data_IF_083503210740
#
_entry.id   IF_083503210740
#
_cell.length_a   1.000
_cell.length_b   1.000
_cell.length_c   1.000
_cell.angle_alpha   90.00
_cell.angle_beta   90.00
_cell.angle_gamma   90.00
#
_symmetry.space_group_name_H-M   'P 1'
#
loop_
_entity.id
_entity.type
_entity.pdbx_description
1 polymer ?
#
# COMPACT_ATOMS: atom_id res chain seq x y z
N UNK A 1 -1.93 -46.63 -5.84
CA UNK A 1 -2.04 -44.33 -6.01
C UNK A 1 -1.16 -43.76 -5.73
N UNK A 2 -0.71 -43.33 -6.79
CA UNK A 2 1.01 -42.93 -6.41
C UNK A 2 0.25 -41.58 -6.50
N UNK A 3 1.00 -41.21 -4.78
CA UNK A 3 1.09 -39.82 -4.63
C UNK A 3 1.90 -39.01 -5.36
N UNK A 4 1.94 -38.45 -5.79
CA UNK A 4 2.79 -37.26 -6.75
C UNK A 4 3.35 -36.63 -5.15
N UNK A 5 4.53 -36.88 -4.82
CA UNK A 5 5.32 -35.78 -4.33
C UNK A 5 5.34 -34.80 -4.96
N UNK A 6 4.56 -33.76 -4.88
CA UNK A 6 4.96 -32.05 -5.33
C UNK A 6 6.62 -32.13 -4.90
N UNK A 7 7.01 -32.08 -5.53
CA UNK A 7 9.08 -31.84 -5.25
C UNK A 7 8.38 -30.37 -5.13
N UNK A 8 9.33 -29.65 -4.13
CA UNK A 8 9.19 -28.66 -3.77
C UNK A 8 9.55 -27.43 -4.39
N UNK A 9 8.65 -26.69 -5.31
CA UNK A 9 8.58 -25.93 -6.65
C UNK A 9 9.31 -24.84 -5.24
N UNK A 10 10.96 -24.77 -6.23
CA UNK A 10 11.85 -23.63 -6.14
C UNK A 10 11.02 -22.31 -6.89
N UNK A 11 9.93 -21.67 -6.63
CA UNK A 11 9.76 -20.66 -7.10
C UNK A 11 11.68 -19.32 -7.52
N UNK A 12 11.63 -19.26 -8.65
CA UNK A 12 12.91 -18.86 -8.79
C UNK A 12 13.09 -17.92 -9.79
N UNK A 13 13.97 -16.92 -9.90
CA UNK A 13 13.70 -16.44 -11.66
C UNK A 13 13.02 -14.85 -11.24
N UNK A 14 13.16 -14.05 -12.33
CA UNK A 14 12.45 -12.86 -12.90
C UNK A 14 11.07 -13.53 -13.69
N UNK A 15 9.93 -12.93 -13.33
CA UNK A 15 8.66 -12.90 -13.53
C UNK A 15 8.08 -11.59 -14.14
N UNK A 16 7.63 -11.15 -15.28
CA UNK A 16 7.76 -9.80 -16.03
C UNK A 16 6.09 -9.74 -16.54
N UNK A 17 5.72 -8.79 -15.62
CA UNK A 17 4.43 -8.73 -16.29
C UNK A 17 3.78 -8.23 -17.78
N UNK A 18 3.41 -8.83 -17.99
CA UNK A 18 2.42 -9.32 -19.61
C UNK A 18 1.04 -8.92 -19.70
N UNK A 19 0.62 -8.09 -21.09
CA UNK A 19 -0.08 -7.79 -21.59
C UNK A 19 -1.16 -6.46 -20.59
N UNK A 20 -0.66 -5.95 -19.96
CA UNK A 20 -1.07 -4.75 -19.74
C UNK A 20 0.39 -3.63 -20.06
N UNK A 21 -0.83 -2.52 -20.71
CA UNK A 21 -0.15 -1.11 -21.69
C UNK A 21 0.53 -0.08 -20.71
N UNK A 22 1.16 0.36 -21.21
CA UNK A 22 1.54 1.91 -20.30
C UNK A 22 2.31 1.33 -18.58
N UNK A 23 2.54 0.68 -18.59
CA UNK A 23 2.86 -0.24 -17.45
C UNK A 23 4.07 -1.26 -17.47
N UNK A 24 5.29 -1.59 -16.86
CA UNK A 24 5.93 -2.23 -16.50
C UNK A 24 5.96 -2.94 -15.07
N UNK A 25 5.97 -4.05 -14.52
CA UNK A 25 6.38 -4.09 -13.32
C UNK A 25 7.14 -5.64 -13.24
N UNK A 26 7.47 -5.91 -12.43
CA UNK A 26 8.37 -7.61 -12.60
C UNK A 26 8.53 -8.23 -10.91
N UNK A 27 8.47 -9.42 -11.03
CA UNK A 27 8.70 -10.03 -9.37
C UNK A 27 10.27 -10.37 -9.66
N UNK A 28 11.35 -10.99 -8.66
CA UNK A 28 12.45 -11.40 -8.66
C UNK A 28 12.60 -12.40 -7.49
N UNK A 29 12.16 -13.79 -7.55
CA UNK A 29 12.23 -14.54 -6.39
C UNK A 29 13.60 -15.39 -6.35
N UNK A 30 14.07 -15.62 -5.26
CA UNK A 30 15.63 -16.36 -4.85
C UNK A 30 14.67 -17.57 -3.63
N UNK A 31 16.20 -18.53 -4.02
CA UNK A 31 16.15 -20.03 -3.53
C UNK A 31 15.56 -19.71 -2.26
N UNK A 32 16.03 -18.67 -1.64
CA UNK A 32 16.02 -18.61 -0.15
C UNK A 32 15.14 -18.13 0.75
N UNK A 33 13.94 -17.66 -0.21
CA UNK A 33 12.42 -17.24 0.12
C UNK A 33 12.16 -15.72 0.30
N UNK A 34 13.02 -14.70 -0.83
CA UNK A 34 13.58 -13.86 -0.64
C UNK A 34 12.63 -13.28 -2.08
N UNK A 35 11.86 -12.10 -2.03
CA UNK A 35 11.36 -11.51 -3.63
C UNK A 35 11.77 -10.35 -3.63
N UNK A 36 11.76 -9.50 -4.93
CA UNK A 36 12.23 -8.39 -4.83
C UNK A 36 11.01 -8.13 -6.27
N UNK A 37 10.03 -6.64 -6.11
CA UNK A 37 9.30 -5.89 -6.44
C UNK A 37 9.51 -5.13 -7.38
N UNK A 38 9.34 -4.65 -8.80
CA UNK A 38 9.52 -3.20 -9.51
C UNK A 38 8.26 -3.21 -10.00
N UNK A 39 7.69 -1.86 -10.47
CA UNK A 39 6.44 -1.25 -10.65
C UNK A 39 7.07 0.58 -11.26
N UNK A 40 6.46 0.34 -12.56
CA UNK A 40 6.93 1.64 -13.32
C UNK A 40 5.55 1.83 -13.89
N UNK A 41 4.94 2.85 -13.50
CA UNK A 41 3.55 3.27 -14.30
C UNK A 41 3.29 5.22 -14.61
N UNK A 42 3.70 5.49 -15.31
CA UNK A 42 2.94 6.67 -16.01
C UNK A 42 4.79 7.78 -15.41
N UNK A 43 4.77 8.68 -14.19
CA UNK A 43 5.65 9.22 -13.68
C UNK A 43 6.10 8.58 -12.35
N UNK A 44 5.45 6.96 -12.10
CA UNK A 44 5.51 6.65 -10.64
C UNK A 44 6.34 5.58 -10.50
N UNK A 45 7.43 5.50 -9.95
CA UNK A 45 8.29 4.04 -9.68
C UNK A 45 7.93 3.76 -8.54
N UNK A 46 7.86 2.65 -8.02
CA UNK A 46 7.44 1.54 -7.01
C UNK A 46 8.18 0.17 -6.66
N UNK A 47 8.30 0.22 -5.38
CA UNK A 47 9.35 -1.23 -5.15
C UNK A 47 8.69 -1.72 -3.85
N UNK A 48 9.09 -3.11 -3.89
CA UNK A 48 8.95 -3.90 -2.51
C UNK A 48 10.16 -4.65 -2.56
N UNK A 49 9.94 -5.54 -0.92
CA UNK A 49 10.88 -6.37 -0.90
C UNK A 49 10.25 -7.07 0.32
N UNK A 50 11.33 -8.34 0.32
CA UNK A 50 10.63 -9.49 1.55
C UNK A 50 10.53 -10.50 1.59
N UNK A 51 9.88 -11.44 2.02
CA UNK A 51 10.12 -12.93 2.58
C UNK A 51 9.04 -13.66 1.77
N UNK A 52 8.64 -14.76 1.11
CA UNK A 52 7.68 -15.51 0.68
C UNK A 52 7.74 -16.79 1.09
N UNK A 53 6.59 -17.77 1.29
CA UNK A 53 6.23 -18.40 1.15
C UNK A 53 5.36 -19.69 0.46
N UNK A 54 5.10 -20.79 0.52
CA UNK A 54 4.84 -21.23 -1.34
C UNK A 54 3.77 -22.53 -0.29
N UNK A 55 2.51 -22.18 -0.42
CA UNK A 55 1.22 -23.19 0.02
C UNK A 55 0.38 -23.74 -0.99
N UNK A 56 0.89 -24.88 -1.53
CA UNK A 56 -0.20 -25.27 -2.94
C UNK A 56 0.48 -24.39 -3.79
N UNK A 57 -0.37 -23.97 -4.75
CA UNK A 57 -0.08 -23.23 -5.93
C UNK A 57 -0.12 -21.25 -5.34
N UNK A 58 -0.15 -20.98 -4.11
CA UNK A 58 0.04 -19.95 -3.99
C UNK A 58 1.17 -19.41 -3.25
N UNK A 59 1.61 -18.27 -3.35
CA UNK A 59 2.44 -18.13 -2.56
C UNK A 59 2.07 -16.37 -1.98
N UNK A 60 2.42 -16.68 -0.96
CA UNK A 60 2.33 -15.41 0.31
C UNK A 60 3.43 -14.80 0.31
N UNK A 61 3.30 -13.34 0.35
CA UNK A 61 4.14 -12.98 0.12
C UNK A 61 3.98 -11.61 1.67
N UNK A 62 5.03 -11.48 2.32
CA UNK A 62 5.69 -10.20 3.10
C UNK A 62 6.25 -9.28 2.97
N UNK A 63 5.90 -8.47 2.79
CA UNK A 63 6.58 -7.33 2.03
C UNK A 63 7.33 -7.15 3.46
N UNK A 64 9.12 -6.19 3.53
CA UNK A 64 9.39 -5.85 4.88
C UNK A 64 8.27 -3.95 5.14
N UNK A 65 7.79 -3.42 3.81
CA UNK A 65 7.13 -2.47 4.04
C UNK A 65 5.60 -3.09 5.13
N UNK A 66 5.44 -2.16 6.61
CA UNK A 66 4.23 -2.71 6.92
C UNK A 66 3.10 -2.13 6.70
N UNK A 67 1.79 -2.60 5.94
CA UNK A 67 0.86 -2.12 5.44
C UNK A 67 -0.03 -1.02 6.18
N UNK A 68 -0.48 0.06 5.94
CA UNK A 68 -1.00 1.10 7.22
C UNK A 68 -0.48 2.09 7.71
N UNK A 69 0.69 2.15 7.62
CA UNK A 69 1.96 2.89 8.13
C UNK A 69 2.93 3.81 7.29
N UNK A 70 2.28 4.45 6.43
CA UNK A 70 2.89 5.52 5.58
C UNK A 70 2.78 7.04 6.60
N UNK A 71 2.29 7.21 7.50
CA UNK A 71 2.53 8.30 8.25
C UNK A 71 3.18 8.42 9.81
N UNK A 72 4.01 9.07 10.26
CA UNK A 72 4.34 8.63 11.63
C UNK A 72 3.41 10.06 12.34
N UNK A 73 2.91 9.92 13.49
CA UNK A 73 2.42 11.47 14.25
C UNK A 73 3.67 11.61 14.72
N UNK A 74 3.47 13.13 14.50
CA UNK A 74 4.89 13.76 14.81
C UNK A 74 4.23 14.62 16.42
N UNK A 75 2.97 15.25 16.67
CA UNK A 75 2.54 15.72 17.76
C UNK A 75 1.07 15.55 17.76
N UNK A 76 0.31 15.53 18.46
CA UNK A 76 -0.88 15.70 18.54
C UNK A 76 -1.72 16.20 19.95
N UNK A 77 -2.67 17.20 19.82
CA UNK A 77 -3.32 17.86 20.74
C UNK A 77 -4.64 18.11 19.97
N UNK A 78 -5.72 18.36 21.86
CA UNK A 78 -7.01 19.06 21.38
C UNK A 78 -7.17 20.20 21.50
N UNK A 79 -6.91 20.97 20.51
CA UNK A 79 -6.82 22.36 20.17
C UNK A 79 -7.92 23.64 19.63
N UNK A 80 -9.15 22.67 19.48
CA UNK A 80 -9.91 23.58 18.62
C UNK A 80 -11.18 22.70 18.83
N UNK A 81 -12.58 22.80 18.46
CA UNK A 81 -13.62 22.34 17.81
C UNK A 81 -13.49 21.69 16.77
N UNK A 82 -12.58 21.76 15.81
CA UNK A 82 -12.58 21.49 14.27
C UNK A 82 -11.40 20.49 14.22
N UNK A 83 -11.07 19.74 13.43
CA UNK A 83 -10.01 18.68 13.60
C UNK A 83 -8.71 19.48 12.48
N UNK A 84 -7.86 19.28 12.44
CA UNK A 84 -6.54 19.96 11.40
C UNK A 84 -5.37 19.24 11.42
N UNK A 85 -5.21 18.59 10.09
CA UNK A 85 -4.04 17.71 10.19
C UNK A 85 -3.09 18.73 9.13
N UNK A 86 -1.79 18.80 9.60
CA UNK A 86 -1.06 19.18 9.24
C UNK A 86 -0.17 18.15 8.55
N UNK A 87 0.44 17.86 7.44
CA UNK A 87 0.80 16.60 6.72
C UNK A 87 2.63 17.57 6.62
N UNK A 88 3.61 16.79 7.06
CA UNK A 88 4.66 17.17 6.64
C UNK A 88 5.58 15.86 5.93
N UNK A 89 6.60 16.78 4.95
CA UNK A 89 6.96 15.83 3.40
C UNK A 89 8.47 16.38 3.02
N UNK A 90 9.21 15.74 2.45
CA UNK A 90 10.46 16.42 2.85
C UNK A 90 10.28 16.76 1.17
N UNK A 91 9.72 16.63 0.44
CA UNK A 91 9.26 17.59 -0.73
C UNK A 91 7.99 17.61 -0.70
N UNK A 92 7.76 19.05 -0.82
CA UNK A 92 6.26 20.32 -1.13
C UNK A 92 5.45 19.27 -2.22
N UNK A 93 5.76 18.59 -3.43
CA UNK A 93 5.17 17.79 -4.75
C UNK A 93 4.06 16.92 -3.81
N UNK A 94 4.91 15.94 -2.75
CA UNK A 94 3.90 15.19 -2.03
C UNK A 94 2.83 16.04 -1.36
N UNK A 95 2.72 17.18 -0.54
CA UNK A 95 1.93 17.34 0.23
C UNK A 95 0.42 17.96 -0.20
N UNK A 96 0.09 17.80 -1.80
CA UNK A 96 -1.26 18.51 -1.87
C UNK A 96 -1.32 16.53 -3.10
N UNK A 97 -1.17 15.72 -2.30
CA UNK A 97 -1.71 14.58 -2.45
C UNK A 97 -2.09 13.45 -1.40
N UNK A 98 -2.46 14.58 -0.30
CA UNK A 98 -3.00 13.69 0.63
C UNK A 98 -4.83 13.21 0.77
N UNK A 99 -5.21 12.36 1.01
CA UNK A 99 -6.36 11.86 1.21
C UNK A 99 -6.88 11.43 2.45
N UNK A 100 -7.69 12.45 3.44
CA UNK A 100 -8.35 11.78 4.58
C UNK A 100 -9.83 11.37 4.53
N UNK A 101 -9.63 10.15 5.35
CA UNK A 101 -11.20 9.57 4.98
C UNK A 101 -11.69 9.53 6.29
N UNK A 102 -12.28 10.16 6.80
CA UNK A 102 -12.77 10.21 8.21
C UNK A 102 -14.11 9.88 8.27
N UNK A 103 -14.59 9.31 10.02
CA UNK A 103 -15.95 8.20 10.11
C UNK A 103 -16.73 9.25 10.84
N UNK A 104 -17.77 9.29 10.52
CA UNK A 104 -18.57 9.02 11.93
C UNK A 104 -19.62 7.99 11.89
N UNK A 105 -19.70 7.19 12.60
CA UNK A 105 -20.73 6.10 12.80
C UNK A 105 -20.10 5.28 11.55
N UNK A 106 -20.97 4.76 10.49
CA UNK A 106 -20.82 4.31 9.42
C UNK A 106 -20.58 5.36 8.41
N UNK A 107 -21.08 6.81 8.00
CA UNK A 107 -20.95 7.74 6.96
C UNK A 107 -19.43 8.08 7.13
N UNK A 108 -18.73 7.99 6.06
CA UNK A 108 -17.11 8.30 5.41
C UNK A 108 -17.64 9.59 4.80
N UNK A 109 -16.64 10.48 4.97
CA UNK A 109 -16.67 11.62 4.35
C UNK A 109 -14.99 12.00 4.15
N UNK A 110 -14.70 12.41 2.95
CA UNK A 110 -13.58 12.05 2.25
C UNK A 110 -12.85 13.99 2.13
N UNK A 111 -11.65 14.19 2.69
CA UNK A 111 -10.98 15.71 2.62
C UNK A 111 -9.26 15.15 2.00
N UNK A 112 -8.87 16.37 1.57
CA UNK A 112 -8.17 16.28 0.90
C UNK A 112 -7.38 17.59 1.22
N UNK A 113 -5.92 17.43 1.02
CA UNK A 113 -4.59 18.56 1.24
C UNK A 113 -4.99 19.70 0.55
N UNK A 114 -4.35 20.59 0.61
CA UNK A 114 -4.21 22.06 0.45
C UNK A 114 -2.94 21.57 -0.34
N UNK A 115 -1.36 22.53 -1.05
CA UNK A 115 -0.29 22.85 -1.47
C UNK A 115 0.32 23.07 -0.10
N UNK A 116 -0.16 23.06 0.60
CA UNK A 116 1.13 23.19 2.12
C UNK A 116 0.68 21.79 2.70
N UNK A 117 -0.37 20.75 2.73
CA UNK A 117 -0.27 20.08 3.15
C UNK A 117 -0.80 19.39 4.20
N UNK A 118 -2.30 20.91 4.05
CA UNK A 118 -2.83 21.07 5.31
C UNK A 118 -4.63 20.52 5.05
N UNK A 119 -5.01 19.83 5.89
CA UNK A 119 -6.24 19.12 5.52
C UNK A 119 -7.29 20.07 6.89
N UNK A 120 -8.44 21.00 6.66
CA UNK A 120 -9.08 21.44 7.64
C UNK A 120 -10.43 20.40 7.24
N UNK A 121 -11.28 20.40 8.64
CA UNK A 121 -12.36 19.35 8.64
C UNK A 121 -13.35 19.93 9.63
N UNK A 122 -14.46 20.84 9.23
CA UNK A 122 -15.98 21.64 10.00
C UNK A 122 -16.74 20.13 10.05
N UNK A 123 -15.93 19.46 11.71
CA UNK A 123 -17.07 18.57 12.03
C UNK A 123 -16.68 18.93 13.74
N UNK A 124 -17.72 18.86 14.51
CA UNK A 124 -17.63 19.12 15.77
C UNK A 124 -16.66 17.40 16.37
N UNK A 125 -17.43 16.26 15.58
CA UNK A 125 -16.74 15.11 16.02
C UNK A 125 -16.78 13.95 15.24
N UNK A 126 -15.70 13.37 15.47
CA UNK A 126 -14.99 12.39 14.28
C UNK A 126 -14.77 11.59 15.47
N UNK A 127 -15.09 9.93 15.09
CA UNK A 127 -15.01 8.86 14.98
C UNK A 127 -13.68 7.97 15.02
N UNK A 128 -13.46 8.45 13.80
CA UNK A 128 -11.82 7.83 13.05
C UNK A 128 -11.30 8.71 12.07
N UNK A 129 -10.06 8.62 11.68
CA UNK A 129 -9.43 9.26 10.47
C UNK A 129 -8.16 8.44 10.07
N UNK A 130 -8.50 8.15 8.81
CA UNK A 130 -7.56 7.41 7.87
C UNK A 130 -6.63 8.44 6.57
N UNK A 131 -5.49 8.24 6.44
CA UNK A 131 -4.81 8.87 5.75
C UNK A 131 -4.05 7.80 4.30
N UNK A 132 -4.14 8.47 3.48
CA UNK A 132 -3.35 7.58 2.38
C UNK A 132 -2.94 8.66 1.37
N UNK A 133 -1.72 8.29 0.43
CA UNK A 133 -1.60 9.45 -0.79
C UNK A 133 -1.89 8.66 -1.55
N UNK A 134 -2.28 9.49 -2.66
CA UNK A 134 -2.86 9.58 -3.66
C UNK A 134 -1.93 8.86 -5.09
N UNK A 135 -1.16 9.66 -5.22
CA UNK A 135 -0.13 9.28 -5.97
C UNK A 135 0.52 7.90 -5.71
N UNK A 136 0.88 7.52 -4.27
CA UNK A 136 1.41 5.90 -3.78
C UNK A 136 0.06 5.25 -3.02
N UNK A 137 -0.93 5.08 -3.52
CA UNK A 137 -2.29 4.02 -3.16
C UNK A 137 -1.19 2.77 -2.50
N UNK A 138 -1.70 2.87 -1.23
CA UNK A 138 -0.93 1.42 -0.69
C UNK A 138 -2.78 1.50 0.93
N UNK A 139 -2.46 0.40 1.95
CA UNK A 139 -3.67 0.45 2.95
C UNK A 139 -3.62 1.65 3.21
N UNK A 140 -4.65 2.16 3.43
CA UNK A 140 -5.27 3.71 5.19
C UNK A 140 -4.17 2.96 6.05
N UNK A 141 -3.69 4.59 6.74
CA UNK A 141 -2.80 4.54 8.21
C UNK A 141 -4.09 5.11 8.79
N UNK A 142 -4.08 4.73 9.86
CA UNK A 142 -5.14 4.99 11.09
C UNK A 142 -4.51 6.10 11.93
N UNK A 143 -4.47 7.33 11.97
CA UNK A 143 -3.73 8.16 12.72
C UNK A 143 -4.87 8.69 14.05
N UNK A 144 -6.28 8.43 13.44
CA UNK A 144 -7.44 8.46 15.35
C UNK A 144 -8.31 7.50 15.42
N UNK A 145 -8.28 7.15 16.65
CA UNK A 145 -9.35 6.37 16.83
C UNK A 145 -10.53 6.86 17.55
N UNK A 146 -11.90 6.10 18.19
CA UNK A 146 -13.10 6.81 18.88
C UNK A 146 -12.79 7.31 19.93
N UNK A 147 -11.38 6.52 20.64
CA UNK A 147 -10.64 6.87 21.87
C UNK A 147 -9.92 8.34 21.83
N UNK A 148 -8.95 8.31 21.01
CA UNK A 148 -8.27 9.71 21.27
C UNK A 148 -9.31 10.75 20.61
N UNK A 149 -9.02 11.88 21.74
CA UNK A 149 -10.10 12.97 21.52
C UNK A 149 -9.18 14.28 21.10
N UNK A 150 -8.33 13.82 20.28
CA UNK A 150 -7.11 15.01 19.28
C UNK A 150 -8.05 15.37 18.28
N UNK A 151 -7.72 16.79 18.49
CA UNK A 151 -8.70 17.62 16.89
C UNK A 151 -7.48 17.99 16.15
N UNK A 152 -6.09 18.48 16.67
CA UNK A 152 -4.79 18.74 16.17
C UNK A 152 -3.78 17.53 15.68
N UNK A 153 -3.36 17.33 14.48
CA UNK A 153 -2.26 16.29 14.20
C UNK A 153 -1.06 16.32 13.31
N UNK A 154 -0.03 17.05 13.78
CA UNK A 154 1.09 16.85 12.72
C UNK A 154 1.81 15.47 12.76
N UNK A 155 1.85 15.08 10.75
CA UNK A 155 2.22 13.86 10.93
C UNK A 155 3.24 13.54 9.50
N UNK A 156 3.87 12.61 9.60
CA UNK A 156 4.74 13.02 8.52
C UNK A 156 5.06 11.69 7.85
N UNK A 157 5.03 11.70 6.30
CA UNK A 157 5.08 11.28 5.40
C UNK A 157 6.34 10.32 5.52
N UNK A 158 6.49 8.90 6.09
CA UNK A 158 7.30 7.91 5.69
C UNK A 158 8.37 8.00 4.30
N UNK A 159 9.59 7.70 4.41
CA UNK A 159 10.27 6.95 3.08
C UNK A 159 9.76 5.86 2.59
N UNK A 160 9.13 5.39 3.33
CA UNK A 160 8.53 3.88 2.74
C UNK A 160 7.56 4.04 1.99
N UNK A 161 6.71 5.12 1.21
CA UNK A 161 5.53 5.70 0.88
C UNK A 161 6.11 4.93 -0.59
N UNK A 162 6.82 5.28 -0.92
CA UNK A 162 7.39 5.00 -2.53
C UNK A 162 7.39 2.99 -2.45
N UNK A 163 7.43 2.17 -1.20
CA UNK A 163 7.16 0.89 -1.46
C UNK A 163 5.90 0.71 -1.40
N UNK A 164 5.57 -0.68 -1.86
CA UNK A 164 4.36 -1.61 -1.99
C UNK A 164 4.42 -2.57 -0.78
N UNK A 165 3.08 -2.65 -0.01
CA UNK A 165 2.92 -3.80 1.15
C UNK A 165 1.92 -5.05 -0.13
N UNK A 166 2.44 -5.89 -0.32
CA UNK A 166 1.69 -6.85 -0.56
C UNK A 166 0.83 -7.75 0.24
N UNK A 167 0.28 -6.82 1.57
CA UNK A 167 -0.49 -7.62 2.27
C UNK A 167 -2.05 -7.40 1.42
N UNK A 168 -2.82 -9.02 2.08
CA UNK A 168 -3.83 -9.33 1.14
C UNK A 168 -3.76 -9.50 -0.03
N UNK A 169 -2.61 -9.62 -0.97
CA UNK A 169 -2.73 -10.11 -2.52
C UNK A 169 -1.88 -11.39 -2.30
N UNK A 170 -2.37 -12.55 -2.74
CA UNK A 170 -1.77 -13.67 -2.69
C UNK A 170 -1.87 -13.91 -4.45
N UNK A 171 -0.18 -14.31 -5.14
CA UNK A 171 0.07 -14.81 -6.33
C UNK A 171 -0.22 -15.96 -6.35
N UNK A 172 -1.11 -16.53 -7.71
CA UNK A 172 -1.29 -17.93 -7.69
C UNK A 172 -0.40 -18.32 -8.96
N UNK A 173 0.19 -19.57 -8.37
CA UNK A 173 1.40 -20.00 -9.46
C UNK A 173 0.86 -21.12 -10.69
N UNK A 174 0.84 -20.90 -12.00
CA UNK A 174 0.10 -21.45 -13.13
C UNK A 174 1.23 -22.14 -13.89
N UNK A 175 2.07 -23.30 -13.76
CA UNK A 175 3.29 -22.91 -14.67
C UNK A 175 4.47 -21.92 -14.49
N UNK A 176 4.45 -21.63 -16.27
CA UNK A 176 5.77 -20.40 -15.55
C UNK A 176 5.18 -19.36 -15.81
N UNK A 177 3.61 -19.02 -15.15
CA UNK A 177 2.82 -17.70 -14.72
C UNK A 177 2.81 -17.56 -13.51
N UNK A 178 2.36 -16.17 -12.87
CA UNK A 178 2.19 -15.66 -11.88
C UNK A 178 0.81 -15.13 -11.76
N UNK A 179 -0.38 -15.24 -10.79
CA UNK A 179 -1.40 -14.27 -11.35
C UNK A 179 -1.92 -13.86 -10.19
N UNK A 180 -2.34 -12.91 -10.30
CA UNK A 180 -3.10 -12.14 -9.09
C UNK A 180 -4.70 -11.30 -9.70
N UNK A 181 -5.52 -11.66 -8.66
CA UNK A 181 -7.02 -10.85 -8.84
C UNK A 181 -6.41 -9.09 -8.59
N UNK A 182 -7.07 -8.57 -9.37
CA UNK A 182 -7.30 -7.29 -8.66
C UNK A 182 -6.87 -6.43 -8.07
N UNK A 183 -5.62 -5.65 -7.52
CA UNK A 183 -5.82 -4.68 -6.35
C UNK A 183 -5.78 -3.16 -6.13
N UNK A 184 -5.26 -2.79 -5.04
CA UNK A 184 -5.07 -1.56 -5.07
C UNK A 184 -4.10 -0.65 -5.60
N UNK A 185 -3.09 -1.68 -6.68
CA UNK A 185 -2.50 -0.70 -7.04
C UNK A 185 -1.96 -1.20 -8.18
N UNK A 186 -2.89 -2.49 -8.82
CA UNK A 186 -3.10 -2.83 -10.17
C UNK A 186 -4.34 -3.43 -10.18
N UNK A 187 -5.46 -2.34 -10.46
CA UNK A 187 -7.14 -2.18 -10.82
C UNK A 187 -6.91 -2.90 -12.32
N UNK A 188 -6.28 -3.97 -12.55
CA UNK A 188 -6.69 -4.54 -14.22
C UNK A 188 -7.20 -6.20 -13.95
N UNK A 189 -7.43 -6.40 -14.87
CA UNK A 189 -8.22 -7.49 -14.96
C UNK A 189 -7.01 -8.40 -15.86
N UNK A 190 -6.73 -9.74 -15.19
CA UNK A 190 -5.99 -10.71 -16.21
C UNK A 190 -4.69 -10.33 -16.04
N UNK A 191 -4.31 -10.35 -14.41
CA UNK A 191 -2.79 -9.43 -14.33
C UNK A 191 -1.76 -10.98 -14.36
N UNK A 192 -0.64 -11.05 -14.93
CA UNK A 192 0.02 -12.48 -15.38
C UNK A 192 1.31 -11.60 -15.46
N UNK A 193 2.43 -12.17 -14.27
CA UNK A 193 3.85 -12.40 -14.69
C UNK A 193 4.23 -13.69 -15.64
N UNK A 194 4.48 -13.23 -16.17
CA UNK A 194 5.81 -14.64 -17.15
C UNK A 194 6.91 -14.59 -16.77
N UNK A 195 7.54 -16.01 -16.74
CA UNK A 195 8.86 -15.84 -16.38
C UNK A 195 10.08 -15.84 -17.90
N UNK A 196 10.89 -15.06 -17.43
CA UNK A 196 11.93 -14.55 -18.43
C UNK A 196 12.47 -16.13 -19.07
#
# INVERSE_FOLDING_TARGET
MSSKLFSQNTLSGVYSLRGIREMAAAFEFNTEGKFRFYYAYGAIDRNAEGTYTIEGTKIILKSTKEAGKDFNIKSQSQNSNNYRIQVIAPNPYLLKHIRAACFVGKEQTEYFSDDSGLIEIDKASIDSIFLQHSLYPDIFSKIKDEENRNTFFEVELKPSLVQVSFKGIDLEIAGDELHCLPNYFLPFENIRFVKE
#
